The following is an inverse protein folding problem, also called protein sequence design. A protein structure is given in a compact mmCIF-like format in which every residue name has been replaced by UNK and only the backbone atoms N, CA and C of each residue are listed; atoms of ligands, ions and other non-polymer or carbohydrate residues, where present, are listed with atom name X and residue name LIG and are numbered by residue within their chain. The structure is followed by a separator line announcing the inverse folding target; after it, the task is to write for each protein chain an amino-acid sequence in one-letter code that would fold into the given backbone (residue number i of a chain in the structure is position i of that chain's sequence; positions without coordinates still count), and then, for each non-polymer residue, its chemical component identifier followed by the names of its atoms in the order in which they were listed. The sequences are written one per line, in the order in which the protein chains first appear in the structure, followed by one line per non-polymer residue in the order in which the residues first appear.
data_IF_932275384294
#
_entry.id   IF_932275384294
#
_cell.length_a   1.000
_cell.length_b   1.000
_cell.length_c   1.000
_cell.angle_alpha   90.00
_cell.angle_beta   90.00
_cell.angle_gamma   90.00
#
_symmetry.space_group_name_H-M   'P 1'
#
loop_
_entity.id
_entity.type
_entity.pdbx_description
1 polymer ?
#
# COMPACT_ATOMS: atom_id res chain seq x y z
N UNK A 1 2.34 1.61 -2.01
CA UNK A 1 1.41 0.32 -2.41
C UNK A 1 0.89 -0.34 -1.48
N UNK A 2 -0.43 -0.16 -2.30
CA UNK A 2 -1.32 -1.89 -1.20
C UNK A 2 -0.90 -2.89 -1.55
N UNK A 3 -0.68 -3.56 -0.86
CA UNK A 3 0.04 -4.51 -0.75
C UNK A 3 -0.60 -5.70 -1.42
N UNK A 4 0.08 -6.36 -3.24
CA UNK A 4 -0.56 -7.26 -4.02
C UNK A 4 -0.98 -8.34 -3.77
N UNK A 5 -0.89 -8.76 -2.72
CA UNK A 5 -1.17 -10.32 -1.79
C UNK A 5 -2.18 -10.25 -0.81
N UNK A 6 -2.56 -9.05 -0.78
CA UNK A 6 -3.99 -8.93 -0.09
C UNK A 6 -5.22 -8.28 -1.38
N UNK A 7 -5.98 -9.68 -1.28
CA UNK A 7 -7.28 -9.29 -1.95
C UNK A 7 -8.06 -8.40 -1.71
N UNK A 8 -8.92 -7.66 -2.40
CA UNK A 8 -10.15 -6.48 -2.08
C UNK A 8 -11.30 -7.29 -2.33
N UNK A 9 -12.14 -7.01 -0.96
CA UNK A 9 -13.63 -7.25 -1.30
C UNK A 9 -14.53 -6.57 -0.98
N UNK A 10 -15.35 -5.97 -1.53
CA UNK A 10 -16.58 -4.76 -1.35
C UNK A 10 -17.65 -5.51 -0.43
N UNK A 11 -17.99 -4.98 0.98
CA UNK A 11 -19.58 -5.47 1.34
C UNK A 11 -20.23 -4.44 1.43
N UNK A 12 -21.19 -3.42 0.84
CA UNK A 12 -21.62 -2.58 0.51
C UNK A 12 -20.86 -1.50 0.81
N UNK A 13 -20.96 -0.17 1.58
CA UNK A 13 -19.69 0.72 2.06
C UNK A 13 -18.38 0.59 2.70
N UNK A 14 -18.26 -1.11 2.87
CA UNK A 14 -16.69 -1.64 4.19
C UNK A 14 -16.30 -2.01 2.70
N UNK A 15 -14.52 -2.28 2.55
CA UNK A 15 -13.76 -2.69 1.97
C UNK A 15 -13.08 -3.83 2.73
N UNK A 16 -13.10 -4.95 2.85
CA UNK A 16 -12.08 -5.66 3.07
C UNK A 16 -10.63 -6.11 2.42
N UNK A 17 -9.42 -5.82 2.95
CA UNK A 17 -8.30 -6.28 2.54
C UNK A 17 -7.37 -7.21 2.78
N UNK A 18 -7.64 -8.39 2.38
CA UNK A 18 -7.03 -9.98 2.67
C UNK A 18 -7.89 -10.87 3.05
N UNK A 19 -7.55 -11.72 2.53
CA UNK A 19 -8.41 -13.14 3.15
C UNK A 19 -8.61 -14.24 4.32
N UNK A 20 -7.20 -14.31 5.04
CA UNK A 20 -7.11 -14.81 5.92
C UNK A 20 -8.09 -13.85 7.55
N UNK A 21 -8.79 -14.65 8.09
CA UNK A 21 -8.95 -13.64 9.15
C UNK A 21 -7.84 -13.13 9.82
N UNK A 22 -7.00 -13.66 10.16
CA UNK A 22 -5.76 -13.38 10.88
C UNK A 22 -5.51 -12.42 10.43
N UNK A 23 -5.66 -11.97 8.80
CA UNK A 23 -4.62 -11.13 8.26
C UNK A 23 -5.43 -9.88 7.47
N UNK A 24 -7.33 -10.08 7.92
CA UNK A 24 -8.12 -9.65 7.06
C UNK A 24 -8.35 -8.11 7.60
N UNK A 25 -7.97 -6.62 6.92
CA UNK A 25 -8.10 -5.40 7.56
C UNK A 25 -9.94 -5.34 7.10
N UNK A 26 -10.62 -4.34 7.83
CA UNK A 26 -11.99 -3.83 7.39
C UNK A 26 -11.94 -2.26 7.33
N UNK A 27 -12.57 -1.77 6.42
CA UNK A 27 -12.54 -0.23 6.42
C UNK A 27 -13.43 0.07 5.78
N UNK A 28 -14.35 0.75 6.93
CA UNK A 28 -15.62 1.37 6.56
C UNK A 28 -16.79 1.51 7.89
N UNK A 29 -17.86 2.07 7.85
CA UNK A 29 -18.19 2.26 6.20
C UNK A 29 -18.02 3.78 5.42
N UNK A 30 -17.93 3.98 4.23
CA UNK A 30 -16.81 5.09 3.68
C UNK A 30 -18.10 5.10 2.52
N UNK A 31 -17.75 7.02 2.31
CA UNK A 31 -18.46 7.35 1.22
C UNK A 31 -18.42 6.93 -0.50
N UNK A 32 -18.98 7.41 -0.56
CA UNK A 32 -19.01 6.69 -2.65
C UNK A 32 -17.38 7.49 -3.09
N UNK A 33 -17.26 8.95 -2.48
CA UNK A 33 -16.27 9.64 -2.53
C UNK A 33 -14.46 9.01 -2.35
N UNK A 34 -14.40 8.19 -1.23
CA UNK A 34 -13.69 7.85 -0.19
C UNK A 34 -13.56 6.38 -1.27
N UNK A 35 -14.73 6.03 -1.83
CA UNK A 35 -14.65 4.62 -1.74
C UNK A 35 -14.13 4.35 -3.11
N UNK A 36 -14.33 5.56 -4.15
CA UNK A 36 -14.02 5.66 -5.43
C UNK A 36 -11.72 6.06 -5.65
N UNK A 37 -11.81 6.35 -4.86
CA UNK A 37 -10.56 6.73 -4.45
C UNK A 37 -9.46 5.53 -3.31
N UNK A 38 -10.03 5.23 -2.98
CA UNK A 38 -9.61 3.82 -2.56
C UNK A 38 -9.67 2.28 -3.83
N UNK A 39 -9.93 2.80 -4.78
CA UNK A 39 -10.04 2.06 -6.12
C UNK A 39 -8.89 2.50 -7.01
N UNK A 40 -8.28 3.63 -6.66
CA UNK A 40 -7.32 3.86 -7.20
C UNK A 40 -5.83 3.59 -6.48
N UNK A 41 -5.64 3.05 -5.25
CA UNK A 41 -5.32 1.91 -4.28
C UNK A 41 -4.44 1.17 -4.95
N UNK A 42 -4.84 0.82 -6.33
CA UNK A 42 -4.46 -0.72 -6.93
C UNK A 42 -2.76 -1.14 -6.95
N UNK A 43 -1.63 0.19 -6.70
CA UNK A 43 -0.39 -0.17 -6.61
C UNK A 43 -0.01 0.89 -7.95
N UNK A 44 -0.48 0.59 -8.92
CA UNK A 44 0.22 1.32 -10.21
C UNK A 44 0.33 2.93 -10.00
N UNK A 45 -0.08 3.81 -9.05
CA UNK A 45 0.16 5.23 -9.02
C UNK A 45 0.69 5.38 -7.71
N UNK A 46 1.59 6.26 -8.04
CA UNK A 46 2.51 6.97 -6.93
C UNK A 46 2.15 7.56 -5.97
N UNK A 47 1.94 8.19 -4.82
CA UNK A 47 1.05 9.09 -4.10
C UNK A 47 1.44 10.71 -4.40
N UNK A 48 1.99 10.88 -5.31
CA UNK A 48 1.95 12.54 -5.86
C UNK A 48 0.63 12.16 -6.73
N UNK A 49 0.71 11.23 -7.91
CA UNK A 49 -0.49 11.11 -8.45
C UNK A 49 -1.87 11.28 -7.83
N UNK A 50 -1.92 10.25 -6.50
CA UNK A 50 -3.20 10.16 -5.63
C UNK A 50 -3.42 11.40 -5.13
N UNK A 51 -2.57 12.54 -4.80
CA UNK A 51 -2.92 13.19 -4.01
C UNK A 51 -3.56 14.72 -5.23
N UNK A 52 -3.04 14.19 -6.09
CA UNK A 52 -3.60 15.21 -7.77
C UNK A 52 -5.20 15.02 -7.70
N UNK A 53 -5.24 13.73 -7.83
CA UNK A 53 -6.47 12.61 -8.19
C UNK A 53 -7.37 12.69 -7.20
N UNK A 54 -7.11 12.75 -5.84
CA UNK A 54 -7.91 13.23 -4.50
C UNK A 54 -8.47 14.69 -3.96
N UNK A 55 -7.66 15.36 -5.07
CA UNK A 55 -8.02 16.85 -4.80
C UNK A 55 -8.57 17.06 -6.22
N UNK A 56 -8.58 16.58 -7.13
CA UNK A 56 -9.80 16.77 -8.35
C UNK A 56 -11.13 15.82 -7.96
N UNK A 57 -11.57 15.61 -7.21
CA UNK A 57 -12.30 14.66 -6.24
C UNK A 57 -13.63 15.00 -5.69
N UNK A 58 -12.98 16.60 -4.68
CA UNK A 58 -13.19 17.38 -3.63
C UNK A 58 -12.71 16.33 -2.74
N UNK A 59 -11.58 15.65 -2.42
CA UNK A 59 -11.77 14.89 -1.13
C UNK A 59 -10.44 15.52 -0.54
N UNK A 60 -10.85 16.36 0.77
CA UNK A 60 -10.32 17.11 1.48
C UNK A 60 -8.47 16.40 1.79
N UNK A 61 -7.44 16.68 1.59
CA UNK A 61 -6.10 16.29 1.93
C UNK A 61 -5.79 15.36 3.56
N UNK A 62 -6.19 16.42 4.23
CA UNK A 62 -6.15 15.84 5.45
C UNK A 62 -7.32 14.61 5.56
N UNK A 63 -8.21 14.30 4.94
CA UNK A 63 -8.82 12.83 4.89
C UNK A 63 -8.26 11.95 4.63
N UNK A 64 -7.19 12.23 3.35
CA UNK A 64 -6.75 11.35 2.92
C UNK A 64 -5.41 11.09 3.45
N UNK A 65 -4.93 11.91 3.91
CA UNK A 65 -3.47 11.34 5.26
C UNK A 65 -3.84 10.30 6.20
N UNK A 66 -4.97 10.97 6.77
CA UNK A 66 -5.58 9.65 7.63
C UNK A 66 -5.92 8.47 7.10
N UNK A 67 -6.49 8.87 5.73
CA UNK A 67 -6.97 7.22 5.46
C UNK A 67 -5.73 6.91 5.04
N UNK A 68 -4.47 7.07 4.28
CA UNK A 68 -3.46 6.26 4.31
C UNK A 68 -2.92 5.90 5.54
N UNK A 69 -2.54 6.72 6.22
CA UNK A 69 -2.05 6.59 7.87
C UNK A 69 -2.71 5.07 8.50
N UNK A 70 -4.24 5.05 8.52
CA UNK A 70 -5.02 4.29 9.35
C UNK A 70 -4.90 2.76 8.46
N UNK A 71 -4.89 3.06 7.17
CA UNK A 71 -4.13 1.34 5.88
C UNK A 71 -2.68 1.13 6.44
N UNK A 72 -1.65 1.86 6.80
CA UNK A 72 -0.13 2.22 6.75
C UNK A 72 -0.18 1.34 7.92
N UNK A 73 -0.99 1.89 9.31
CA UNK A 73 -1.02 1.09 10.55
C UNK A 73 -2.14 -0.33 10.65
N UNK A 74 -2.37 -0.31 9.69
CA UNK A 74 -3.28 -2.04 9.85
C UNK A 74 -2.29 -2.22 8.85
N UNK A 75 -1.53 -2.24 8.25
CA UNK A 75 -0.67 -3.01 7.22
C UNK A 75 -0.43 -3.64 6.00
N UNK A 76 -1.90 -2.56 5.08
CA UNK A 76 -2.47 -2.81 4.14
C UNK A 76 -1.47 -1.54 3.00
N UNK A 77 -0.74 -1.31 3.19
CA UNK A 77 0.35 -0.27 2.57
C UNK A 77 1.38 -0.82 2.88
N UNK A 78 2.07 -1.21 1.76
CA UNK A 78 3.46 -1.45 1.36
C UNK A 78 3.83 0.18 1.14
N UNK A 79 5.17 0.74 1.63
CA UNK A 79 5.58 1.57 1.34
C UNK A 79 7.03 1.23 0.83
N UNK A 80 7.12 0.63 -0.65
CA UNK A 80 7.95 0.13 -1.47
C UNK A 80 8.63 1.55 -1.78
N UNK A 81 9.08 3.00 -1.49
CA UNK A 81 9.14 3.89 -2.26
C UNK A 81 9.74 4.48 -1.10
N UNK A 82 9.37 4.95 -0.05
CA UNK A 82 10.16 5.58 1.26
C UNK A 82 11.68 4.84 1.89
N UNK A 83 12.17 5.30 1.76
CA UNK A 83 13.90 5.03 2.55
C UNK A 83 14.86 4.66 1.98
N UNK A 84 16.01 4.76 2.56
CA UNK A 84 17.07 4.69 1.38
C UNK A 84 17.64 3.17 1.37
N UNK A 85 16.89 1.87 2.23
CA UNK A 85 16.75 0.86 1.77
C UNK A 85 16.14 0.75 0.24
N UNK A 86 15.12 1.14 0.03
CA UNK A 86 13.94 1.06 -1.03
C UNK A 86 14.79 1.85 -2.27
N UNK A 87 15.82 2.74 -2.00
CA UNK A 87 16.52 3.39 -2.95
C UNK A 87 17.56 2.31 -3.63
N UNK A 88 18.47 2.13 -2.27
CA UNK A 88 19.30 0.46 -2.61
C UNK A 88 19.12 -0.50 -3.79
N UNK A 89 17.85 -1.12 -3.71
CA UNK A 89 17.48 -2.01 -4.53
C UNK A 89 16.50 -1.10 -5.47
N UNK A 90 16.65 -0.14 -5.94
CA UNK A 90 16.74 0.47 -7.49
C UNK A 90 17.50 0.53 -8.36
N UNK A 91 18.97 0.62 -7.59
CA UNK A 91 19.98 0.59 -8.21
C UNK A 91 20.49 0.32 -9.19
N UNK A 92 20.25 -1.15 -10.02
CA UNK A 92 20.15 -1.33 -10.90
C UNK A 92 18.62 -1.65 -11.77
N UNK A 93 19.39 -1.50 -12.98
CA UNK A 93 18.32 -1.98 -14.04
C UNK A 93 17.33 -3.35 -13.86
N UNK A 94 16.33 -3.48 -13.78
CA UNK A 94 15.43 -4.58 -13.33
C UNK A 94 15.42 -5.44 -12.34
N UNK A 95 16.29 -4.26 -11.01
CA UNK A 95 16.16 -5.08 -9.92
C UNK A 95 15.00 -5.48 -9.28
N UNK A 96 13.83 -4.50 -9.56
CA UNK A 96 12.60 -4.40 -8.56
C UNK A 96 12.03 -5.30 -9.42
N UNK A 97 12.07 -5.46 -10.55
CA UNK A 97 11.22 -6.60 -10.98
C UNK A 97 11.69 -8.25 -10.61
N UNK A 98 12.90 -8.41 -10.81
CA UNK A 98 13.25 -9.92 -10.47
C UNK A 98 12.92 -10.02 -8.73
N UNK A 99 13.16 -9.08 -7.41
CA UNK A 99 12.69 -8.80 -6.45
C UNK A 99 11.22 -8.30 -6.40
N UNK A 100 10.30 -8.32 -7.53
CA UNK A 100 9.26 -8.43 -7.05
C UNK A 100 8.07 -9.25 -5.97
N UNK A 101 8.92 -10.80 -6.27
CA UNK A 101 8.25 -12.14 -5.81
C UNK A 101 8.88 -11.79 -4.07
N UNK A 102 9.86 -11.54 -4.03
CA UNK A 102 10.55 -11.93 -2.38
C UNK A 102 9.80 -10.42 -1.60
N UNK A 103 9.76 -9.56 -2.22
CA UNK A 103 9.29 -8.37 -2.03
C UNK A 103 7.58 -8.23 -1.03
N UNK A 104 6.89 -9.29 -2.22
CA UNK A 104 5.46 -9.31 -1.65
C UNK A 104 5.33 -10.35 -0.28
N UNK A 105 6.41 -11.62 -0.40
CA UNK A 105 6.09 -12.65 0.68
C UNK A 105 6.90 -12.21 1.96
N UNK A 106 7.77 -10.93 2.07
CA UNK A 106 8.18 -10.59 2.70
C UNK A 106 6.95 -9.37 3.60
N UNK A 107 6.45 -8.55 2.79
CA UNK A 107 5.28 -7.59 2.91
C UNK A 107 4.10 -8.19 3.76
N UNK A 108 4.13 -9.82 3.53
CA UNK A 108 2.64 -10.36 4.63
C UNK A 108 3.52 -10.28 5.57
N UNK A 109 4.56 -10.54 6.13
CA UNK A 109 5.24 -11.19 7.36
C UNK A 109 5.83 -9.73 7.87
N UNK A 110 6.16 -8.82 7.57
CA UNK A 110 6.62 -7.51 7.77
C UNK A 110 5.75 -6.61 7.23
N UNK A 111 5.10 -6.28 8.13
CA UNK A 111 3.72 -5.58 8.07
C UNK A 111 3.67 -4.08 7.96
N UNK A 112 4.39 -3.39 8.41
CA UNK A 112 5.17 -2.02 8.64
C UNK A 112 5.44 -1.56 7.37
N UNK A 113 5.02 -0.54 6.76
CA UNK A 113 5.50 0.07 5.37
C UNK A 113 6.79 0.05 5.53
N UNK A 114 7.29 -0.39 3.62
CA UNK A 114 8.93 -0.42 3.89
C UNK A 114 9.52 -1.52 4.75
N UNK A 115 8.67 -2.04 5.81
CA UNK A 115 9.95 -3.01 6.04
C UNK A 115 9.97 -4.28 5.73
N UNK A 116 9.80 -4.52 4.50
CA UNK A 116 10.15 -5.83 3.43
C UNK A 116 11.36 -5.22 2.67
N UNK A 117 11.54 -4.21 2.13
CA UNK A 117 12.29 -3.69 1.37
C UNK A 117 13.88 -3.40 2.57
N UNK A 118 13.52 -2.62 3.39
CA UNK A 118 14.42 -3.02 4.71
C UNK A 118 14.94 -4.12 5.15
N UNK A 119 13.95 -5.32 4.95
CA UNK A 119 14.58 -6.71 5.03
C UNK A 119 15.36 -7.15 3.92
N UNK A 120 15.03 -6.86 2.83
CA UNK A 120 15.73 -7.11 1.70
C UNK A 120 17.00 -6.69 1.35
N UNK A 121 16.93 -5.18 1.89
CA UNK A 121 18.53 -4.43 1.88
C UNK A 121 19.20 -4.99 2.77
N UNK A 122 18.87 -5.43 3.96
CA UNK A 122 19.86 -5.87 4.93
C UNK A 122 20.76 -7.25 4.71
N UNK A 123 19.92 -7.82 3.43
CA UNK A 123 20.73 -9.35 3.17
C UNK A 123 21.06 -9.52 1.71
N UNK A 124 21.52 -7.93 1.06
CA UNK A 124 22.26 -7.72 0.00
C UNK A 124 23.01 -7.05 0.05
N UNK A 125 24.05 -7.01 1.42
CA UNK A 125 25.19 -6.20 1.48
C UNK A 125 26.52 -7.26 2.15
#
# INVERSE_FOLDING_TARGET
MVKPALRRAWRGQTVQFGVTPAHAVRVGPLDRVTGGFLDLLDGSRSMAVLAAEARARGLPWERVELLVRRLAAAGVVDDTEAGPAAAALRAGPGALDRLRGELASLSVVHAAPGAAGARLASRGG
#
